data_IF_958463229312
#
_entry.id   IF_958463229312
#
_cell.length_a   1.000
_cell.length_b   1.000
_cell.length_c   1.000
_cell.angle_alpha   90.00
_cell.angle_beta   90.00
_cell.angle_gamma   90.00
#
_symmetry.space_group_name_H-M   'P 1'
#
loop_
_entity.id
_entity.type
_entity.pdbx_description
1 polymer ?
#
# COMPACT_ATOMS: atom_id res chain seq x y z
N UNK A 1 18.72 -6.63 -21.05
CA UNK A 1 17.36 -6.70 -21.11
C UNK A 1 16.87 -8.02 -19.53
N UNK A 2 17.10 -7.31 -18.49
CA UNK A 2 17.05 -8.36 -17.34
C UNK A 2 16.35 -6.93 -16.12
N UNK A 3 14.86 -6.44 -16.42
CA UNK A 3 14.88 -6.22 -15.31
C UNK A 3 14.48 -7.02 -13.99
N UNK A 4 14.96 -6.69 -12.90
CA UNK A 4 15.28 -7.71 -12.07
C UNK A 4 14.06 -7.44 -11.20
N UNK A 5 13.19 -8.10 -11.24
CA UNK A 5 11.98 -7.97 -10.84
C UNK A 5 12.54 -8.50 -9.00
N UNK A 6 12.42 -7.89 -8.38
CA UNK A 6 12.15 -8.16 -6.92
C UNK A 6 10.60 -8.57 -6.60
N UNK A 7 10.05 -9.76 -7.20
CA UNK A 7 8.93 -10.20 -7.04
C UNK A 7 8.74 -10.30 -6.07
N UNK A 8 8.23 -9.35 -5.17
CA UNK A 8 8.06 -9.32 -3.76
C UNK A 8 7.33 -10.69 -3.44
N UNK A 9 7.46 -11.59 -2.61
CA UNK A 9 6.68 -12.26 -2.01
C UNK A 9 5.54 -11.86 -1.20
N UNK A 10 4.24 -12.38 -1.69
CA UNK A 10 2.98 -12.42 -0.75
C UNK A 10 3.28 -12.81 0.69
N UNK A 11 3.64 -13.65 0.71
CA UNK A 11 3.76 -14.45 2.52
C UNK A 11 4.40 -12.86 2.84
N UNK A 12 5.37 -12.05 2.66
CA UNK A 12 5.87 -10.52 3.45
C UNK A 12 4.98 -9.61 3.78
N UNK A 13 3.63 -9.85 2.85
CA UNK A 13 2.25 -9.16 3.53
C UNK A 13 1.45 -9.60 4.28
N UNK A 14 1.83 -11.34 4.68
CA UNK A 14 1.01 -11.87 5.70
C UNK A 14 0.91 -11.39 6.94
N UNK A 15 0.50 -10.34 7.63
CA UNK A 15 0.75 -9.41 9.03
C UNK A 15 0.34 -10.54 9.99
N UNK A 16 1.17 -10.79 11.07
CA UNK A 16 0.28 -12.26 11.72
C UNK A 16 0.33 -13.91 11.19
N UNK A 17 1.47 -13.80 10.29
CA UNK A 17 1.52 -15.44 9.69
C UNK A 17 0.00 -15.95 10.01
N UNK A 18 -0.95 -15.87 9.23
CA UNK A 18 -2.45 -16.34 9.12
C UNK A 18 -2.40 -17.34 8.15
N UNK A 19 -1.33 -17.30 7.09
CA UNK A 19 -1.32 -18.53 5.81
C UNK A 19 -2.10 -18.02 4.92
N UNK A 20 -2.46 -16.44 5.18
CA UNK A 20 -3.43 -16.27 3.62
C UNK A 20 -3.06 -14.29 3.98
N UNK A 21 -3.33 -13.96 2.83
CA UNK A 21 -3.55 -12.15 2.97
C UNK A 21 -5.32 -11.75 3.36
N UNK A 22 -5.13 -10.68 4.13
CA UNK A 22 -6.61 -9.99 3.88
C UNK A 22 -6.81 -9.31 2.99
N UNK A 23 -7.60 -8.91 2.70
CA UNK A 23 -7.99 -7.78 1.45
C UNK A 23 -7.23 -6.47 1.41
N UNK A 24 -6.75 -6.26 2.71
CA UNK A 24 -5.40 -4.64 2.74
C UNK A 24 -4.24 -5.11 2.62
N UNK A 25 -3.91 -6.14 3.03
CA UNK A 25 -2.48 -6.64 2.77
C UNK A 25 -2.38 -7.07 1.37
N UNK A 26 -3.29 -7.87 0.94
CA UNK A 26 -3.52 -8.32 -0.80
C UNK A 26 -3.27 -7.06 -1.56
N UNK A 27 -3.86 -5.74 -1.01
CA UNK A 27 -3.91 -4.26 -1.39
C UNK A 27 -2.45 -3.99 -1.71
N UNK A 28 -1.92 -4.21 -0.47
CA UNK A 28 -0.79 -3.69 -0.23
C UNK A 28 0.62 -4.08 -1.05
N UNK A 29 0.61 -5.74 -1.09
CA UNK A 29 1.05 -6.65 -2.00
C UNK A 29 0.98 -6.24 -3.77
N UNK A 30 -0.51 -5.77 -3.85
CA UNK A 30 -0.41 -5.20 -5.48
C UNK A 30 0.10 -4.08 -5.50
N UNK A 31 -0.11 -3.23 -4.79
CA UNK A 31 0.69 -1.79 -5.02
C UNK A 31 2.19 -2.21 -4.87
N UNK A 32 2.85 -2.98 -4.61
CA UNK A 32 3.89 -3.00 -4.04
C UNK A 32 5.01 -3.69 -5.07
N UNK A 33 3.51 -4.47 -6.17
CA UNK A 33 4.61 -4.92 -7.48
C UNK A 33 4.04 -4.18 -8.77
N UNK A 34 3.17 -2.83 -8.33
CA UNK A 34 2.76 -2.27 -9.27
C UNK A 34 1.86 -2.37 -10.00
N UNK A 35 0.73 -3.49 -9.01
CA UNK A 35 -0.64 -4.08 -10.09
C UNK A 35 -1.50 -3.53 -8.92
N UNK A 36 -2.78 -3.40 -9.81
CA UNK A 36 -4.03 -2.80 -9.67
C UNK A 36 -4.93 -4.21 -8.67
N UNK A 37 -4.62 -3.85 -7.51
CA UNK A 37 -6.17 -4.98 -6.62
C UNK A 37 -7.43 -5.19 -7.50
N UNK A 38 -7.62 -5.84 -7.59
CA UNK A 38 -9.00 -6.31 -7.58
C UNK A 38 -10.24 -6.02 -6.61
N UNK A 39 -11.24 -5.19 -7.22
CA UNK A 39 -12.20 -4.93 -6.06
C UNK A 39 -12.77 -6.20 -4.59
N UNK A 40 -13.07 -5.56 -3.96
CA UNK A 40 -13.42 -5.99 -2.74
C UNK A 40 -14.59 -7.41 -3.01
N UNK A 41 -14.55 -8.85 -2.79
CA UNK A 41 -15.52 -9.47 -3.03
C UNK A 41 -15.98 -9.40 -1.78
N UNK A 42 -17.81 -9.79 -1.82
CA UNK A 42 -18.72 -9.71 -0.70
C UNK A 42 -18.59 -10.49 -0.10
N UNK A 43 -17.92 -12.05 -0.22
CA UNK A 43 -17.47 -13.13 0.43
C UNK A 43 -16.57 -13.46 0.90
N UNK A 44 -16.12 -13.25 2.37
CA UNK A 44 -14.78 -13.50 2.39
C UNK A 44 -13.59 -12.15 2.77
N UNK A 45 -12.46 -11.85 3.29
CA UNK A 45 -11.60 -11.53 3.10
C UNK A 45 -10.18 -11.96 2.84
N UNK A 46 -10.59 -13.40 2.86
CA UNK A 46 -8.91 -14.45 2.70
C UNK A 46 -8.57 -14.93 1.63
N UNK A 47 -7.44 -14.15 0.95
CA UNK A 47 -6.96 -14.64 -0.22
C UNK A 47 -5.71 -15.03 -0.25
N UNK A 48 -5.91 -16.33 -0.89
CA UNK A 48 -5.02 -17.44 -0.63
C UNK A 48 -3.38 -17.09 -1.40
N UNK A 49 -2.25 -17.45 -1.46
CA UNK A 49 -1.46 -17.20 -1.99
C UNK A 49 -1.52 -17.41 -3.64
N UNK A 50 -1.79 -18.33 -3.84
CA UNK A 50 -1.76 -19.41 -5.23
C UNK A 50 -2.87 -18.71 -5.40
N UNK A 51 -4.02 -18.14 -5.44
CA UNK A 51 -5.27 -17.16 -5.89
C UNK A 51 -5.41 -15.85 -6.42
N UNK A 52 -3.96 -15.18 -5.82
CA UNK A 52 -3.65 -13.83 -6.16
C UNK A 52 -4.17 -13.86 -7.60
N UNK A 53 -5.02 -12.77 -8.38
CA UNK A 53 -4.84 -11.95 -9.17
C UNK A 53 -5.03 -10.35 -9.35
N UNK A 54 -4.61 -9.81 -10.14
CA UNK A 54 -4.91 -8.54 -10.08
C UNK A 54 -5.18 -7.71 -11.22
N UNK A 55 -5.80 -6.71 -11.73
CA UNK A 55 -6.29 -6.21 -12.92
C UNK A 55 -4.76 -6.03 -14.08
N UNK A 56 -5.06 -6.08 -15.15
CA UNK A 56 -4.08 -6.11 -15.69
C UNK A 56 -3.16 -4.71 -16.54
N UNK A 57 -4.22 -3.66 -15.74
CA UNK A 57 -3.58 -2.56 -16.28
C UNK A 57 -2.20 -2.18 -14.89
N UNK A 58 -1.39 -1.35 -15.18
CA UNK A 58 -0.47 -0.88 -14.44
C UNK A 58 -0.92 0.20 -13.11
N UNK A 59 -0.95 -0.29 -12.09
CA UNK A 59 -0.60 0.85 -11.20
C UNK A 59 -1.09 2.38 -11.65
N UNK A 60 -1.82 2.99 -11.14
CA UNK A 60 -1.81 4.37 -11.23
C UNK A 60 -1.27 4.55 -9.79
N UNK A 61 -0.50 5.75 -9.99
CA UNK A 61 0.15 6.42 -8.59
C UNK A 61 -0.56 6.88 -7.87
N UNK A 62 -1.57 7.41 -8.51
CA UNK A 62 -3.35 8.47 -7.66
C UNK A 62 -3.74 6.59 -6.92
N UNK A 63 -3.83 5.64 -7.10
CA UNK A 63 -4.58 4.44 -6.44
C UNK A 63 -3.04 4.06 -5.27
N UNK A 64 -1.56 4.63 -5.28
CA UNK A 64 -0.94 4.26 -4.24
C UNK A 64 -1.35 5.69 -2.95
N UNK A 65 -1.30 6.92 -3.58
CA UNK A 65 -1.71 8.12 -2.97
C UNK A 65 -2.96 8.01 -2.30
N UNK A 66 -4.44 7.45 -3.30
CA UNK A 66 -5.52 7.44 -2.65
C UNK A 66 -5.05 6.35 -1.15
N UNK A 67 -4.64 5.18 -1.17
CA UNK A 67 -4.39 4.49 0.07
C UNK A 67 -4.00 4.72 0.86
N UNK A 68 -2.97 5.92 0.60
CA UNK A 68 -2.08 6.07 2.09
C UNK A 68 -2.77 7.76 2.30
N UNK A 69 -3.64 8.49 1.97
CA UNK A 69 -4.46 9.54 1.86
C UNK A 69 -5.88 9.31 2.71
N UNK A 70 -5.62 7.41 2.18
CA UNK A 70 -7.07 7.52 3.39
C UNK A 70 -8.62 8.07 2.35
N UNK A 71 -8.12 8.69 1.38
CA UNK A 71 -9.42 9.59 0.57
C UNK A 71 -9.25 11.04 0.73
N UNK A 72 -8.42 11.63 1.46
CA UNK A 72 -8.36 13.08 1.82
C UNK A 72 -7.40 13.61 0.45
N UNK A 73 -7.02 15.01 0.91
CA UNK A 73 -6.46 15.89 -0.44
C UNK A 73 -4.93 15.91 -0.22
N UNK A 74 -3.99 14.84 0.77
CA UNK A 74 -3.46 15.02 1.07
C UNK A 74 -2.68 13.57 1.99
N UNK A 75 -1.53 13.22 2.13
CA UNK A 75 -0.94 12.34 3.04
C UNK A 75 -0.07 13.32 4.27
N UNK A 76 -0.90 12.93 5.14
CA UNK A 76 -0.54 13.43 6.58
C UNK A 76 -0.33 12.33 7.73
N UNK A 77 0.39 12.64 8.82
CA UNK A 77 0.32 11.46 9.58
C UNK A 77 -1.00 10.86 10.07
N UNK A 78 -1.67 11.31 10.54
CA UNK A 78 -3.02 10.56 10.93
C UNK A 78 -3.28 9.87 9.55
N UNK A 79 -3.61 10.25 8.19
CA UNK A 79 -4.01 9.71 6.84
C UNK A 79 -3.11 8.18 7.08
N UNK A 80 -1.76 8.31 6.89
CA UNK A 80 -0.58 7.66 7.00
C UNK A 80 -0.92 6.56 7.97
N UNK A 81 -1.11 6.65 9.74
CA UNK A 81 -1.88 6.25 10.49
C UNK A 81 -2.37 5.35 10.36
N UNK A 82 -3.52 6.04 9.79
CA UNK A 82 -5.50 5.15 9.11
C UNK A 82 -4.83 4.31 8.40
N UNK A 83 -4.00 3.95 7.52
CA UNK A 83 -3.42 3.26 6.27
C UNK A 83 -2.56 1.96 6.65
N UNK A 84 -1.53 2.60 7.95
CA UNK A 84 -1.36 1.11 8.58
C UNK A 84 -1.90 0.29 9.42
N UNK A 85 -3.15 1.31 10.06
CA UNK A 85 -3.95 0.61 11.13
C UNK A 85 -4.62 -0.21 10.11
N UNK A 86 -5.02 -0.01 9.12
CA UNK A 86 -5.51 -1.18 8.22
C UNK A 86 -4.86 -2.45 7.51
N UNK A 87 -3.58 -2.31 8.00
CA UNK A 87 -2.67 -3.32 7.06
C UNK A 87 -2.61 -4.10 8.44
N UNK A 88 -2.85 -3.81 9.80
CA UNK A 88 -2.49 -4.75 11.17
C UNK A 88 -1.03 -4.43 11.50
N UNK A 89 -0.33 -3.47 10.90
CA UNK A 89 1.30 -3.28 11.46
C UNK A 89 1.01 -2.19 12.65
N UNK A 90 1.95 -2.62 13.65
CA UNK A 90 1.85 -2.10 14.75
C UNK A 90 3.41 -1.19 14.54
N UNK A 91 2.81 -0.01 13.50
CA UNK A 91 4.12 1.05 14.04
C UNK A 91 3.91 2.50 14.61
N UNK A 92 5.37 2.82 15.43
CA UNK A 92 5.45 3.76 16.66
C UNK A 92 5.11 5.32 15.54
N UNK A 93 4.30 6.13 16.42
CA UNK A 93 4.21 7.84 15.75
C UNK A 93 5.48 8.59 15.04
N UNK A 94 6.42 8.07 16.14
CA UNK A 94 8.40 8.17 15.79
C UNK A 94 8.25 8.20 14.36
N UNK A 95 8.08 6.45 13.95
CA UNK A 95 8.20 5.99 12.80
C UNK A 95 7.60 6.40 11.61
N UNK A 96 6.08 6.89 11.92
CA UNK A 96 5.37 7.75 10.75
C UNK A 96 5.87 9.02 10.48
N UNK A 97 6.07 9.84 11.66
CA UNK A 97 6.88 10.96 11.58
C UNK A 97 8.37 11.22 10.66
N UNK A 98 9.11 10.03 10.36
CA UNK A 98 9.96 10.12 10.23
C UNK A 98 9.78 9.44 8.56
N UNK A 99 9.10 8.66 8.26
CA UNK A 99 8.85 8.34 7.06
C UNK A 99 8.13 9.69 5.70
N UNK A 100 7.35 10.71 6.69
CA UNK A 100 6.70 11.72 5.88
C UNK A 100 8.05 12.54 5.86
N UNK A 101 8.79 12.93 7.10
CA UNK A 101 9.85 13.95 6.62
C UNK A 101 10.69 13.63 5.80
N UNK A 102 10.93 12.41 5.37
CA UNK A 102 11.75 11.83 4.26
C UNK A 102 10.45 12.54 2.76
N UNK A 103 9.69 12.65 2.72
CA UNK A 103 9.06 12.71 1.60
C UNK A 103 8.76 15.16 1.90
N UNK A 104 8.54 15.17 2.88
CA UNK A 104 8.47 16.63 3.07
C UNK A 104 8.80 17.25 4.53
N UNK A 105 9.28 18.34 4.51
CA UNK A 105 9.41 19.25 5.45
C UNK A 105 8.21 19.47 6.50
N UNK A 106 7.39 20.04 5.84
CA UNK A 106 5.78 20.35 6.17
C UNK A 106 5.25 18.50 6.93
N UNK A 107 5.72 18.09 6.84
CA UNK A 107 5.48 16.74 6.87
C UNK A 107 3.30 16.51 6.47
N UNK A 108 2.90 16.89 4.98
CA UNK A 108 2.17 16.93 4.11
C UNK A 108 2.98 16.81 2.74
N UNK A 109 2.27 15.74 2.24
CA UNK A 109 2.65 15.10 1.04
C UNK A 109 1.52 15.19 -0.17
N UNK A 110 1.40 16.17 -0.96
CA UNK A 110 0.05 16.73 -1.64
C UNK A 110 0.41 15.74 -3.35
N UNK A 111 -0.77 15.29 -3.31
CA UNK A 111 -0.78 14.77 -4.78
C UNK A 111 -0.15 14.88 -5.86
N UNK A 112 0.33 16.23 -6.01
CA UNK A 112 1.61 16.59 -7.09
C UNK A 112 2.89 15.85 -6.71
N UNK A 113 3.13 16.05 -5.76
CA UNK A 113 4.79 15.75 -5.24
C UNK A 113 4.57 14.77 -5.06
N UNK A 114 3.57 13.95 -4.78
CA UNK A 114 3.62 12.01 -4.51
C UNK A 114 3.63 11.81 -5.79
N UNK A 115 2.87 12.52 -7.19
CA UNK A 115 3.50 12.15 -8.55
C UNK A 115 4.71 12.08 -8.98
N UNK A 116 5.26 13.70 -8.53
CA UNK A 116 6.75 13.99 -8.82
C UNK A 116 7.71 12.68 -8.19
N UNK A 117 7.10 12.47 -7.33
CA UNK A 117 8.36 11.61 -6.94
C UNK A 117 8.30 9.90 -7.32
N UNK A 118 6.91 9.38 -7.44
CA UNK A 118 6.85 8.30 -7.52
C UNK A 118 5.89 8.04 -9.33
N UNK A 119 5.91 8.93 -10.20
CA UNK A 119 5.74 8.90 -11.77
C UNK A 119 6.44 8.62 -12.35
#
# INVERSE_FOLDING_TARGET
MEGDSLQNDPQAFDIGKKGFLSYEEYRGYCLSILKQPLGRKKVGDRIEYNDIRFASCEVEIDGVFDFFSSGEDCISPQTLKKAISKLEMNISDEDIAVMLDMFNSDKLVSRESFSRLFG
#
